data_IF_640016309659
#
_entry.id   IF_640016309659
#
_cell.length_a   1.000
_cell.length_b   1.000
_cell.length_c   1.000
_cell.angle_alpha   90.00
_cell.angle_beta   90.00
_cell.angle_gamma   90.00
#
_symmetry.space_group_name_H-M   'P 1'
#
loop_
_entity.id
_entity.type
_entity.pdbx_description
1 polymer ?
#
# COMPACT_ATOMS: atom_id res chain seq x y z
N UNK A 1 -5.41 21.71 1.19
CA UNK A 1 -6.19 21.10 0.02
C UNK A 1 -7.76 21.48 0.14
N UNK A 2 -8.47 21.86 -1.38
CA UNK A 2 -10.14 22.24 -1.02
C UNK A 2 -10.68 20.69 -0.67
N UNK A 3 -11.72 21.18 -0.01
CA UNK A 3 -13.28 20.29 0.29
C UNK A 3 -13.51 19.34 -1.17
N UNK A 4 -13.54 18.23 -0.59
CA UNK A 4 -14.31 17.14 -1.87
C UNK A 4 -15.73 17.39 -1.76
N UNK A 5 -16.38 18.31 -2.15
CA UNK A 5 -18.16 18.54 -2.08
C UNK A 5 -19.21 17.15 -2.65
N UNK A 6 -18.46 16.78 -3.87
CA UNK A 6 -19.19 15.77 -4.50
C UNK A 6 -19.20 14.47 -3.58
N UNK A 7 -20.50 13.70 -3.07
CA UNK A 7 -20.18 13.06 -2.12
C UNK A 7 -20.56 11.23 -3.05
N UNK A 8 -20.81 11.02 -4.36
CA UNK A 8 -20.37 10.30 -4.88
C UNK A 8 -18.95 10.20 -5.37
N UNK A 9 -18.37 10.76 -5.56
CA UNK A 9 -17.23 11.16 -6.20
C UNK A 9 -15.79 10.99 -5.04
N UNK A 10 -16.56 11.44 -3.77
CA UNK A 10 -15.73 11.59 -2.48
C UNK A 10 -15.81 9.52 -2.18
N UNK A 11 -17.15 9.08 -2.20
CA UNK A 11 -17.22 7.58 -2.32
C UNK A 11 -16.24 6.29 -2.99
N UNK A 12 -16.31 6.73 -4.33
CA UNK A 12 -15.77 6.63 -5.32
C UNK A 12 -13.70 6.67 -5.19
N UNK A 13 -13.78 7.78 -4.93
CA UNK A 13 -12.34 7.89 -4.47
C UNK A 13 -11.97 7.39 -3.21
N UNK A 14 -12.36 7.21 -2.15
CA UNK A 14 -12.72 6.39 -1.25
C UNK A 14 -12.23 5.32 -1.11
N UNK A 15 -13.06 4.44 -1.95
CA UNK A 15 -12.97 2.76 -2.12
C UNK A 15 -11.69 2.15 -2.59
N UNK A 16 -11.12 3.42 -3.77
CA UNK A 16 -10.06 3.09 -5.00
C UNK A 16 -8.86 3.42 -3.58
N UNK A 17 -8.91 4.08 -3.23
CA UNK A 17 -7.34 4.20 -1.79
C UNK A 17 -7.63 3.51 -1.10
N UNK A 18 -8.89 2.66 0.07
CA UNK A 18 -8.64 1.68 0.48
C UNK A 18 -7.81 0.66 0.09
N UNK A 19 -8.47 0.47 -0.92
CA UNK A 19 -7.82 -1.13 -2.01
C UNK A 19 -6.25 -0.86 -2.23
N UNK A 20 -5.77 0.14 -2.86
CA UNK A 20 -4.83 0.74 -2.93
C UNK A 20 -3.75 0.16 -1.58
N UNK A 21 -4.11 1.00 -0.57
CA UNK A 21 -3.66 0.96 1.12
C UNK A 21 -3.43 -0.55 1.45
N UNK A 22 -4.72 -1.04 1.38
CA UNK A 22 -5.02 -2.42 1.83
C UNK A 22 -3.63 -3.71 1.62
N UNK A 23 -4.20 -3.42 -0.14
CA UNK A 23 -3.17 -4.09 -1.17
C UNK A 23 -1.77 -4.34 -0.81
N UNK A 24 -1.23 -2.77 -0.72
CA UNK A 24 -0.03 -2.27 -0.34
C UNK A 24 0.97 -3.05 0.92
N UNK A 25 -0.37 -2.69 2.15
CA UNK A 25 -0.17 -3.55 3.11
C UNK A 25 -0.03 -4.93 3.33
N UNK A 26 -0.82 -5.28 2.33
CA UNK A 26 -0.82 -7.18 2.42
C UNK A 26 -0.08 -7.69 1.10
N UNK A 27 0.75 -6.74 0.71
CA UNK A 27 2.24 -7.52 -0.15
C UNK A 27 3.23 -7.27 0.66
N UNK A 28 3.08 -6.23 1.12
CA UNK A 28 4.42 -5.99 2.53
C UNK A 28 5.51 -6.80 2.77
N UNK A 29 7.01 -6.67 2.90
CA UNK A 29 7.46 -8.26 2.91
C UNK A 29 7.27 -8.55 5.06
N UNK A 30 7.43 -9.57 5.00
CA UNK A 30 6.97 -10.44 6.20
C UNK A 30 8.34 -9.56 7.35
N UNK A 31 9.55 -9.90 6.62
CA UNK A 31 10.73 -9.39 7.32
C UNK A 31 11.08 -7.82 6.67
N UNK A 32 10.83 -7.00 6.60
CA UNK A 32 11.03 -5.89 5.67
C UNK A 32 12.60 -5.40 6.60
N UNK A 33 13.51 -4.53 5.16
CA UNK A 33 14.81 -4.12 6.11
C UNK A 33 14.10 -2.10 5.79
N UNK A 34 15.26 -2.22 6.45
CA UNK A 34 15.12 -0.50 7.39
C UNK A 34 14.42 0.72 6.39
N UNK A 35 14.72 0.41 4.72
CA UNK A 35 14.66 0.91 4.01
C UNK A 35 12.67 0.73 3.87
N UNK A 36 12.57 -0.38 3.56
CA UNK A 36 11.01 -0.44 3.14
C UNK A 36 10.21 -0.09 4.13
N UNK A 37 11.04 -0.18 5.97
CA UNK A 37 9.96 0.43 6.78
C UNK A 37 9.74 2.07 6.93
N UNK A 38 10.61 2.56 6.39
CA UNK A 38 10.79 4.44 6.19
C UNK A 38 10.32 4.37 4.89
N UNK A 39 10.04 3.60 3.88
CA UNK A 39 9.70 3.75 2.81
C UNK A 39 7.69 4.06 2.98
N UNK A 40 7.58 2.81 3.73
CA UNK A 40 6.07 2.60 3.89
C UNK A 40 5.46 3.55 5.41
N UNK A 41 6.35 3.98 6.18
CA UNK A 41 6.18 4.91 6.55
C UNK A 41 5.68 6.07 6.57
N UNK A 42 6.78 6.94 5.49
CA UNK A 42 7.00 8.14 4.68
C UNK A 42 5.37 8.23 3.45
N UNK A 43 5.67 6.96 2.88
CA UNK A 43 4.57 6.62 2.05
C UNK A 43 2.72 7.04 2.76
N UNK A 44 2.96 6.74 4.17
CA UNK A 44 1.48 6.83 4.50
C UNK A 44 1.33 8.86 4.99
N UNK A 45 2.55 9.02 5.33
CA UNK A 45 2.55 10.56 5.78
C UNK A 45 2.22 11.55 4.40
N UNK A 46 2.73 11.15 3.77
CA UNK A 46 2.54 11.75 2.19
C UNK A 46 1.37 11.87 1.45
N UNK A 47 0.99 10.50 1.46
CA UNK A 47 -0.20 10.26 1.50
C UNK A 47 -1.42 10.79 1.99
N UNK A 48 -1.02 11.25 3.18
CA UNK A 48 -1.99 11.86 4.09
C UNK A 48 -2.18 13.40 3.70
N UNK A 49 -0.96 13.85 3.01
CA UNK A 49 -0.82 15.29 2.45
C UNK A 49 -1.33 15.34 1.27
N UNK A 50 -1.31 14.44 0.72
CA UNK A 50 -1.61 14.67 -0.41
C UNK A 50 -2.82 14.22 -1.34
N UNK A 51 -3.52 13.49 -0.37
CA UNK A 51 -5.29 13.04 -0.70
C UNK A 51 -6.13 14.04 -1.29
N UNK A 52 -6.30 13.51 -2.12
CA UNK A 52 -7.70 15.20 -2.57
C UNK A 52 -9.14 14.99 -2.13
N UNK A 53 -8.96 14.88 -0.58
CA UNK A 53 -10.21 15.35 -0.17
C UNK A 53 -9.63 15.99 1.00
N UNK A 54 -9.46 17.72 1.31
CA UNK A 54 -9.08 18.49 2.25
C UNK A 54 -9.53 18.22 3.44
N UNK A 55 -10.94 17.84 3.90
CA UNK A 55 -11.21 17.07 5.09
C UNK A 55 -11.35 15.93 5.55
N UNK A 56 -11.12 14.97 4.28
CA UNK A 56 -10.52 13.84 4.66
C UNK A 56 -8.97 13.51 5.49
N UNK A 57 -8.06 14.16 4.45
CA UNK A 57 -6.30 14.44 4.95
C UNK A 57 -6.44 14.66 5.94
N UNK A 58 -7.10 16.23 6.11
CA UNK A 58 -6.91 16.26 7.59
C UNK A 58 -7.25 15.72 8.82
N UNK A 59 -8.27 15.03 9.00
CA UNK A 59 -8.53 13.83 9.72
C UNK A 59 -7.21 12.67 9.84
N UNK A 60 -7.42 12.16 8.59
CA UNK A 60 -6.20 10.99 8.47
C UNK A 60 -5.04 11.32 8.72
N UNK A 61 -4.49 13.27 8.96
CA UNK A 61 -3.04 13.27 9.30
C UNK A 61 -3.33 13.17 11.29
N UNK A 62 -4.42 12.97 11.71
CA UNK A 62 -4.87 13.35 12.76
C UNK A 62 -4.79 11.61 13.50
N UNK A 63 -5.68 10.93 12.88
CA UNK A 63 -5.31 9.30 13.27
C UNK A 63 -4.18 8.96 12.88
N UNK A 64 -2.74 9.31 11.97
CA UNK A 64 -1.15 9.31 12.00
C UNK A 64 -1.02 10.11 13.12
N UNK A 65 -1.08 10.85 14.38
CA UNK A 65 -0.29 11.10 14.82
C UNK A 65 -1.08 10.54 16.33
N UNK A 66 -1.95 9.97 16.13
CA UNK A 66 -2.48 9.02 17.55
C UNK A 66 -1.92 7.81 17.01
N UNK A 67 -2.08 7.46 16.13
CA UNK A 67 -1.58 5.62 15.48
C UNK A 67 -1.02 5.65 14.15
N UNK A 68 0.53 5.86 14.95
CA UNK A 68 1.33 6.05 14.08
C UNK A 68 1.45 4.78 13.34
N UNK A 69 2.04 4.67 11.82
CA UNK A 69 2.24 3.65 10.71
C UNK A 69 2.99 2.86 11.37
N UNK A 70 2.75 1.11 11.55
CA UNK A 70 3.27 0.11 12.08
C UNK A 70 3.84 -0.50 11.33
N UNK A 71 5.20 -0.54 10.81
CA UNK A 71 6.11 -1.27 9.82
C UNK A 71 7.29 -2.37 10.12
N UNK A 72 7.00 -3.05 11.07
CA UNK A 72 7.55 -4.16 11.63
C UNK A 72 7.62 -5.45 10.58
N UNK A 73 6.37 -5.33 10.28
CA UNK A 73 6.30 -6.90 9.34
C UNK A 73 4.50 -6.40 8.85
N UNK A 74 4.71 -7.14 7.30
CA UNK A 74 3.08 -7.29 6.78
C UNK A 74 1.88 -7.58 7.53
N UNK A 75 2.30 -8.31 8.52
CA UNK A 75 0.61 -8.70 9.51
C UNK A 75 0.49 -6.83 10.50
N UNK A 76 1.74 -6.82 10.98
CA UNK A 76 1.74 -5.29 11.88
C UNK A 76 1.37 -4.02 10.89
N UNK A 77 1.67 -3.85 9.81
CA UNK A 77 1.27 -3.26 8.87
C UNK A 77 -0.20 -3.22 8.28
N UNK A 78 -0.77 -4.48 8.34
CA UNK A 78 -2.07 -4.99 7.11
C UNK A 78 -3.22 -4.84 8.68
N UNK A 79 -2.72 -5.30 9.79
CA UNK A 79 -3.61 -4.99 11.01
C UNK A 79 -3.79 -3.74 11.41
N UNK A 80 -2.67 -2.52 11.55
CA UNK A 80 -2.59 -1.29 11.74
C UNK A 80 -3.60 -0.90 10.96
N UNK A 81 -3.30 -0.79 9.47
CA UNK A 81 -4.06 -0.28 8.68
C UNK A 81 -6.05 -0.62 9.02
N UNK A 82 -5.88 -1.40 8.92
CA UNK A 82 -7.25 -2.03 9.39
C UNK A 82 -8.25 -1.35 10.29
N UNK A 83 -7.22 -1.08 11.51
CA UNK A 83 -7.67 -0.70 12.67
C UNK A 83 -8.02 0.67 12.43
N UNK A 84 -6.61 1.33 11.77
CA UNK A 84 -7.52 3.02 11.53
C UNK A 84 -8.63 3.23 10.46
N UNK A 85 -8.41 2.13 9.72
CA UNK A 85 -10.08 2.07 8.45
C UNK A 85 -10.88 1.75 9.62
N UNK A 86 -11.29 1.10 10.21
CA UNK A 86 -12.12 0.96 11.52
C UNK A 86 -12.29 2.66 12.40
N UNK A 87 -11.60 3.25 12.94
CA UNK A 87 -11.71 4.58 13.16
C UNK A 87 -12.15 5.69 12.47
N UNK A 88 -11.83 5.47 10.94
CA UNK A 88 -12.66 6.26 9.68
C UNK A 88 -14.47 5.91 9.91
N UNK A 89 -13.94 3.82 9.61
CA UNK A 89 -15.79 3.49 10.04
C UNK A 89 -16.68 3.72 11.10
N UNK A 90 -15.95 4.19 12.27
CA UNK A 90 -16.91 4.57 13.42
C UNK A 90 -17.60 5.56 13.36
N UNK A 91 -16.31 6.47 13.01
CA UNK A 91 -16.65 8.50 12.72
C UNK A 91 -17.48 8.30 11.69
N UNK A 92 -17.72 7.56 10.72
CA UNK A 92 -18.79 7.87 9.76
C UNK A 92 -19.90 6.97 10.32
N UNK A 93 -20.02 6.45 10.82
CA UNK A 93 -21.46 5.15 11.51
C UNK A 93 -21.35 4.39 10.39
N UNK A 94 -20.39 3.69 9.61
CA UNK A 94 -20.38 2.05 9.27
C UNK A 94 -20.21 1.50 10.39
N UNK A 95 -19.98 -0.55 9.94
CA UNK A 95 -20.24 -0.90 10.88
C UNK A 95 -18.13 -1.41 11.08
N UNK A 96 -18.30 -2.25 11.88
CA UNK A 96 -16.83 -2.15 12.09
C UNK A 96 -16.26 -3.60 11.38
N UNK A 97 -15.31 -4.01 10.75
CA UNK A 97 -14.30 -4.55 9.61
C UNK A 97 -13.90 -5.68 10.28
N UNK A 98 -14.36 -6.82 10.32
CA UNK A 98 -13.11 -7.92 11.07
C UNK A 98 -11.68 -8.31 10.42
N UNK A 99 -11.12 -7.49 10.85
CA UNK A 99 -9.71 -7.16 10.36
C UNK A 99 -8.92 -9.20 9.82
N UNK A 100 -9.43 -9.63 10.82
CA UNK A 100 -8.70 -11.41 10.43
C UNK A 100 -9.57 -11.66 9.50
N UNK A 101 -10.47 -11.24 8.37
CA UNK A 101 -10.45 -11.33 7.46
C UNK A 101 -10.33 -10.85 5.96
N UNK A 102 -9.25 -9.82 6.70
CA UNK A 102 -8.59 -9.19 5.45
C UNK A 102 -8.50 -9.73 4.27
N UNK A 103 -7.74 -11.22 4.41
CA UNK A 103 -7.41 -12.00 2.59
C UNK A 103 -8.24 -12.30 2.04
N UNK A 104 -9.53 -12.58 2.34
CA UNK A 104 -11.04 -13.05 1.98
C UNK A 104 -11.32 -11.51 1.07
N UNK A 105 -11.47 -10.51 1.37
CA UNK A 105 -12.08 -9.04 1.05
C UNK A 105 -11.05 -8.54 0.40
N UNK A 106 -9.45 -8.39 0.16
CA UNK A 106 -8.58 -8.16 -0.66
C UNK A 106 -8.15 -9.00 -1.01
N UNK A 107 -8.13 -9.72 -1.97
CA UNK A 107 -7.01 -10.61 -2.93
C UNK A 107 -5.79 -9.83 -3.17
N UNK A 108 -4.87 -10.37 -2.55
CA UNK A 108 -3.57 -9.61 -2.45
C UNK A 108 -3.63 -9.99 -3.85
N UNK A 109 -3.29 -10.97 -4.41
CA UNK A 109 -2.71 -11.41 -5.96
C UNK A 109 -1.37 -12.72 -5.77
N UNK A 110 -1.29 -13.10 -4.11
CA UNK A 110 -0.12 -13.41 -4.22
C UNK A 110 0.26 -15.03 -4.73
N UNK A 111 -1.19 -15.04 -5.66
CA UNK A 111 -1.11 -16.77 -5.95
C UNK A 111 -1.82 -17.49 -5.34
N UNK A 112 -2.48 -18.62 -5.75
CA UNK A 112 -2.71 -19.83 -4.60
C UNK A 112 -1.63 -20.46 -4.30
N UNK A 113 -1.03 -20.32 -3.19
CA UNK A 113 -0.19 -21.32 -2.59
C UNK A 113 -0.98 -22.76 -2.73
N UNK A 114 -0.82 -23.39 -3.31
CA UNK A 114 -1.69 -24.82 -3.66
C UNK A 114 -1.56 -25.52 -2.38
N UNK A 115 -3.02 -25.30 -1.68
CA UNK A 115 -3.35 -25.83 -0.08
C UNK A 115 -4.08 -24.77 0.61
N UNK A 116 -5.30 -24.25 0.32
CA UNK A 116 -6.11 -24.03 0.88
C UNK A 116 -7.22 -25.09 1.05
N UNK A 117 -7.57 -26.25 1.84
CA UNK A 117 -8.72 -26.73 1.39
C UNK A 117 -9.57 -26.26 1.50
N UNK A 118 -10.40 -26.60 -0.07
CA UNK A 118 -11.81 -26.71 -0.36
C UNK A 118 -12.16 -28.31 -1.25
N UNK A 119 -12.44 -28.59 -0.06
CA UNK A 119 -13.39 -29.89 -0.25
C UNK A 119 -14.67 -29.90 -0.69
N UNK A 120 -14.21 -30.14 -2.32
CA UNK A 120 -15.37 -30.43 -3.67
C UNK A 120 -14.93 -30.68 -4.51
N UNK A 121 -14.61 -32.47 -4.62
CA UNK A 121 -14.48 -33.48 -5.70
C UNK A 121 -15.43 -33.42 -6.86
N UNK A 122 -15.15 -33.14 -7.87
CA UNK A 122 -15.36 -33.85 -9.38
C UNK A 122 -13.98 -33.46 -10.11
N UNK A 123 -13.67 -34.42 -10.81
CA UNK A 123 -13.30 -35.57 -11.82
C UNK A 123 -12.46 -34.36 -12.65
N UNK A 124 -11.09 -34.88 -13.19
CA UNK A 124 -10.22 -35.18 -13.99
C UNK A 124 -10.53 -34.83 -15.10
N UNK A 125 -9.49 -33.93 -16.31
CA UNK A 125 -8.98 -34.19 -16.97
C UNK A 125 -7.76 -33.09 -17.87
N UNK A 126 -6.63 -33.33 -18.65
CA UNK A 126 -5.57 -32.78 -18.70
C UNK A 126 -5.32 -31.49 -19.93
N UNK A 127 -4.63 -30.65 -19.12
CA UNK A 127 -4.32 -29.28 -20.63
C UNK A 127 -2.79 -29.41 -20.17
N UNK A 128 -1.87 -30.37 -20.98
CA UNK A 128 -0.14 -29.66 -20.99
C UNK A 128 0.35 -28.16 -21.31
N UNK A 129 0.67 -27.36 -20.04
CA UNK A 129 1.69 -26.44 -20.43
C UNK A 129 3.15 -26.61 -19.80
N UNK A 130 3.67 -26.68 -20.58
CA UNK A 130 5.71 -26.76 -20.37
C UNK A 130 5.69 -25.51 -19.23
N UNK A 131 6.81 -26.15 -18.27
CA UNK A 131 7.36 -24.91 -17.15
C UNK A 131 8.50 -24.07 -17.67
N UNK A 132 8.19 -22.97 -17.99
CA UNK A 132 9.48 -22.31 -18.60
C UNK A 132 9.82 -21.43 -16.75
N UNK A 133 10.86 -22.26 -16.51
CA UNK A 133 11.67 -21.74 -15.07
C UNK A 133 12.42 -20.42 -15.42
N UNK A 134 11.64 -19.25 -15.45
CA UNK A 134 12.70 -18.27 -15.30
C UNK A 134 13.58 -18.13 -13.77
N UNK A 135 15.09 -18.05 -14.24
CA UNK A 135 16.24 -17.77 -13.44
C UNK A 135 16.02 -15.86 -13.14
N UNK A 136 15.90 -15.64 -12.01
CA UNK A 136 15.94 -14.00 -11.85
C UNK A 136 17.94 -13.85 -11.23
N UNK A 137 18.50 -14.42 -11.80
CA UNK A 137 19.94 -14.23 -11.29
C UNK A 137 20.55 -13.18 -12.39
N UNK A 138 20.12 -11.47 -12.32
CA UNK A 138 20.81 -10.56 -12.84
C UNK A 138 20.15 -9.97 -13.90
N UNK A 139 19.04 -9.31 -13.96
CA UNK A 139 18.36 -8.85 -14.65
C UNK A 139 18.19 -6.83 -13.82
N UNK A 140 18.65 -6.31 -14.10
CA UNK A 140 19.08 -4.86 -14.09
C UNK A 140 17.90 -4.15 -14.26
N UNK A 141 17.30 -4.49 -13.30
CA UNK A 141 15.61 -3.66 -13.27
C UNK A 141 15.25 -2.77 -13.86
N UNK A 142 16.62 -1.40 -13.66
CA UNK A 142 16.56 -0.01 -14.62
C UNK A 142 16.41 -0.21 -16.40
N UNK A 143 17.44 -0.98 -16.56
CA UNK A 143 17.74 -1.37 -18.00
C UNK A 143 16.90 -2.31 -18.51
N UNK A 144 15.86 -3.27 -17.58
CA UNK A 144 14.69 -4.29 -17.93
C UNK A 144 13.49 -2.73 -18.43
N UNK A 145 13.14 -1.70 -17.38
CA UNK A 145 12.42 -0.86 -17.49
C UNK A 145 12.83 0.21 -18.67
N UNK A 146 13.85 0.47 -19.07
CA UNK A 146 14.44 1.02 -20.29
C UNK A 146 14.11 0.46 -21.56
N UNK A 147 14.60 -0.80 -21.58
CA UNK A 147 14.18 -1.64 -22.52
C UNK A 147 12.89 -1.83 -22.82
N UNK A 148 11.73 -1.98 -21.80
CA UNK A 148 9.83 -2.32 -22.51
C UNK A 148 9.91 -0.40 -22.67
N UNK A 149 10.18 0.66 -22.34
CA UNK A 149 10.22 1.74 -23.09
C UNK A 149 10.02 2.21 -24.58
N UNK A 150 11.61 1.15 -24.79
CA UNK A 150 11.71 1.72 -26.10
C UNK A 150 10.90 0.49 -27.27
N UNK A 151 10.07 -0.61 -26.01
CA UNK A 151 9.58 -2.26 -27.36
C UNK A 151 8.23 -1.72 -28.10
N UNK A 152 8.67 -1.72 -29.58
CA UNK A 152 7.19 -1.09 -29.86
C UNK A 152 5.70 -1.86 -29.65
N UNK A 153 6.36 -2.94 -29.84
CA UNK A 153 5.00 -4.20 -29.40
C UNK A 153 4.25 -4.48 -28.14
N UNK A 154 5.12 -3.51 -27.34
CA UNK A 154 4.14 -3.27 -25.92
C UNK A 154 2.57 -2.56 -25.83
N UNK A 155 2.84 -1.45 -26.76
CA UNK A 155 1.51 -0.33 -27.40
C UNK A 155 0.86 -1.10 -27.85
N UNK A 156 0.75 -2.60 -28.62
CA UNK A 156 -0.45 -2.77 -29.14
C UNK A 156 -1.65 -3.04 -28.93
N UNK A 157 -2.23 -3.56 -27.43
CA UNK A 157 -2.86 -4.40 -27.19
C UNK A 157 -4.07 -3.91 -25.93
N UNK A 158 -3.18 -2.72 -25.56
CA UNK A 158 -3.66 -1.98 -24.27
C UNK A 158 -4.39 -0.46 -24.60
N UNK A 159 -4.07 0.30 -25.65
CA UNK A 159 -4.03 1.52 -25.93
C UNK A 159 -5.12 2.22 -26.32
N UNK A 160 -6.46 1.74 -26.21
CA UNK A 160 -7.66 2.29 -26.99
C UNK A 160 -8.61 2.90 -25.91
N UNK A 161 -7.82 2.98 -24.72
CA UNK A 161 -8.94 3.55 -23.14
C UNK A 161 -8.58 5.04 -23.25
N UNK A 162 -7.17 5.65 -23.25
CA UNK A 162 -6.98 6.47 -22.88
C UNK A 162 -6.16 7.63 -23.69
N UNK A 163 -6.60 7.63 -24.90
CA UNK A 163 -5.97 8.84 -25.73
C UNK A 163 -6.96 9.59 -26.28
N UNK A 164 -6.97 10.60 -25.16
CA UNK A 164 -7.95 11.80 -24.84
C UNK A 164 -6.75 12.63 -23.67
N UNK A 165 -5.97 13.21 -25.07
CA UNK A 165 -5.13 14.80 -24.54
C UNK A 165 -4.37 14.74 -22.94
N UNK A 166 -3.29 14.25 -23.52
CA UNK A 166 -1.57 15.13 -23.22
C UNK A 166 -0.63 14.95 -24.32
N UNK A 167 -1.25 16.77 -24.63
CA UNK A 167 -0.19 16.97 -25.74
C UNK A 167 0.66 17.62 -25.21
N UNK A 168 1.85 17.31 -25.31
CA UNK A 168 2.87 18.04 -24.44
C UNK A 168 3.75 18.42 -26.23
N UNK A 169 3.29 19.64 -25.72
CA UNK A 169 4.05 20.38 -27.06
C UNK A 169 5.21 20.85 -26.50
N UNK A 170 6.31 20.68 -26.67
CA UNK A 170 8.03 21.22 -25.71
C UNK A 170 8.25 22.10 -26.78
N UNK A 171 7.97 23.59 -26.81
CA UNK A 171 8.73 24.37 -26.91
C UNK A 171 9.11 25.95 -26.05
N UNK A 172 10.24 26.29 -25.97
CA UNK A 172 10.69 27.49 -24.59
C UNK A 172 11.91 27.44 -24.23
N UNK A 173 12.51 28.17 -24.78
CA UNK A 173 14.00 28.61 -24.19
C UNK A 173 13.78 29.11 -23.08
N UNK A 174 14.46 29.10 -21.61
CA UNK A 174 14.71 30.06 -20.94
C UNK A 174 14.41 30.58 -20.15
N UNK A 175 14.62 30.47 -18.67
CA UNK A 175 15.30 31.56 -17.80
C UNK A 175 16.12 31.01 -16.34
N UNK A 176 17.15 30.94 -16.54
CA UNK A 176 18.06 30.77 -15.01
C UNK A 176 17.27 31.23 -14.02
N UNK A 177 16.93 30.04 -12.95
CA UNK A 177 16.96 30.24 -11.21
C UNK A 177 18.27 30.06 -10.60
N UNK A 178 19.03 31.01 -9.90
CA UNK A 178 19.76 30.45 -8.95
C UNK A 178 19.29 29.85 -8.18
N UNK A 179 19.90 28.32 -7.73
CA UNK A 179 19.49 27.66 -6.64
C UNK A 179 20.65 27.87 -5.56
N UNK A 180 19.79 28.59 -4.63
CA UNK A 180 19.59 28.72 -3.10
C UNK A 180 20.00 27.77 -2.70
N UNK A 181 21.12 27.23 -1.79
CA UNK A 181 20.98 25.52 -1.57
C UNK A 181 20.37 24.87 -0.04
N UNK A 182 19.21 24.43 -0.64
CA UNK A 182 18.34 24.02 0.30
C UNK A 182 19.06 22.64 0.44
N UNK A 183 19.91 22.46 1.38
CA UNK A 183 20.31 21.04 1.71
C UNK A 183 19.12 19.81 2.09
N UNK A 184 18.68 19.17 0.74
CA UNK A 184 17.23 18.36 0.66
C UNK A 184 18.16 17.08 1.62
N UNK A 185 19.29 16.80 1.88
CA UNK A 185 19.60 15.65 2.81
C UNK A 185 19.56 16.03 4.43
N UNK A 186 19.42 17.28 5.18
CA UNK A 186 19.28 17.77 6.09
C UNK A 186 17.69 18.18 6.74
N UNK A 187 16.89 18.20 5.30
CA UNK A 187 15.50 17.82 5.83
C UNK A 187 14.97 16.41 5.82
N UNK A 188 15.19 15.54 5.16
CA UNK A 188 14.95 13.82 5.11
C UNK A 188 14.98 13.59 6.21
N UNK A 189 16.70 13.83 6.83
CA UNK A 189 17.06 13.40 8.30
C UNK A 189 15.96 13.90 9.76
N UNK A 190 15.59 15.22 9.43
CA UNK A 190 15.23 15.83 10.41
C UNK A 190 13.77 15.30 10.45
N UNK A 191 13.35 15.33 9.17
CA UNK A 191 11.42 14.39 9.01
C UNK A 191 11.79 12.84 9.68
N UNK A 192 12.87 12.27 9.41
CA UNK A 192 13.16 11.07 9.52
C UNK A 192 13.22 10.94 11.16
N UNK A 193 14.07 11.73 11.92
CA UNK A 193 14.19 11.89 13.33
C UNK A 193 12.87 11.94 14.04
N UNK A 194 11.93 13.17 13.87
CA UNK A 194 10.57 13.62 13.86
C UNK A 194 9.44 11.97 13.51
N UNK A 195 9.98 11.50 12.46
CA UNK A 195 9.06 10.33 12.08
C UNK A 195 9.25 8.97 13.15
N UNK A 196 10.47 8.60 13.49
CA UNK A 196 11.14 7.89 14.62
C UNK A 196 10.42 7.83 15.89
N UNK A 197 10.73 9.50 16.47
CA UNK A 197 10.22 9.48 17.88
C UNK A 197 8.84 9.92 17.97
N UNK A 198 7.97 9.74 16.66
CA UNK A 198 6.14 9.30 16.99
C UNK A 198 6.09 7.56 17.27
N UNK A 199 6.61 7.01 16.62
CA UNK A 199 6.78 5.71 16.68
C UNK A 199 6.77 5.14 18.44
N UNK A 200 7.87 6.20 18.95
CA UNK A 200 7.69 5.60 20.64
C UNK A 200 6.10 6.46 21.78
N UNK A 201 6.12 7.64 21.23
CA UNK A 201 4.73 8.77 21.47
C UNK A 201 3.48 7.79 21.58
N UNK A 202 2.98 7.11 20.36
CA UNK A 202 1.70 6.61 19.32
C UNK A 202 1.29 4.93 20.34
N UNK A 203 0.51 5.48 21.03
CA UNK A 203 -0.43 3.89 20.86
C UNK A 203 0.18 2.70 22.14
N UNK A 204 0.29 3.41 23.76
CA UNK A 204 0.67 2.68 24.53
C UNK A 204 -0.47 1.37 24.64
N UNK A 205 -2.46 2.08 24.57
CA UNK A 205 -3.14 1.16 24.53
C UNK A 205 -3.75 0.31 23.09
N UNK A 206 -3.55 1.00 21.98
CA UNK A 206 -2.83 0.30 21.28
C UNK A 206 -2.09 -1.02 20.40
N UNK A 207 -1.19 -0.55 21.57
CA UNK A 207 0.06 -1.83 21.25
C UNK A 207 -0.26 -2.68 22.40
N UNK A 208 -1.30 -2.59 23.45
CA UNK A 208 -1.64 -3.59 24.32
C UNK A 208 -2.81 -4.87 23.60
N UNK A 209 -3.43 -4.18 23.12
CA UNK A 209 -4.44 -4.95 22.03
C UNK A 209 -4.23 -5.45 21.18
N UNK A 210 -3.09 -4.77 20.39
CA UNK A 210 -1.82 -5.61 19.32
C UNK A 210 -1.07 -7.09 19.65
N UNK A 211 -0.79 -6.98 20.95
CA UNK A 211 -0.34 -8.41 21.76
C UNK A 211 -1.05 -9.29 21.96
N UNK A 212 -2.48 -9.10 22.01
CA UNK A 212 -3.82 -10.17 21.88
C UNK A 212 -3.99 -10.59 20.99
N UNK A 213 -4.05 -9.40 19.44
CA UNK A 213 -4.65 -9.83 18.60
C UNK A 213 -3.81 -10.60 17.80
N UNK A 214 -2.28 -10.35 18.02
CA UNK A 214 -1.77 -10.98 17.07
C UNK A 214 -1.20 -12.80 17.47
N UNK A 215 -1.12 -13.20 19.44
CA UNK A 215 -1.85 -14.03 19.90
C UNK A 215 -3.45 -14.67 19.05
N UNK A 216 -3.70 -13.93 19.04
CA UNK A 216 -5.11 -14.73 18.06
C UNK A 216 -5.13 -15.38 16.93
N UNK A 217 -3.87 -14.57 16.44
CA UNK A 217 -4.21 -14.58 14.84
C UNK A 217 -2.66 -15.81 14.66
N UNK A 218 -1.58 -15.91 15.63
CA UNK A 218 -0.73 -17.17 14.99
C UNK A 218 -1.27 -18.05 16.23
N UNK A 219 -2.61 -18.28 16.96
CA UNK A 219 -3.45 -19.16 17.18
C UNK A 219 -4.12 -19.80 15.83
N UNK A 220 -4.93 -19.32 14.90
CA UNK A 220 -5.38 -19.40 13.65
C UNK A 220 -4.81 -19.51 12.66
N UNK A 221 -3.43 -19.10 12.57
CA UNK A 221 -2.68 -19.45 11.92
C UNK A 221 -1.83 -21.20 12.23
N UNK A 222 -1.82 -21.25 13.04
CA UNK A 222 -1.74 -22.31 13.76
C UNK A 222 -2.88 -23.66 13.56
N UNK A 223 -4.17 -23.19 13.39
CA UNK A 223 -5.21 -24.06 13.27
C UNK A 223 -5.31 -24.22 11.90
N UNK A 224 -4.65 -22.97 10.85
CA UNK A 224 -5.13 -23.48 9.50
C UNK A 224 -3.78 -23.76 8.69
N UNK A 225 -2.42 -23.79 8.91
CA UNK A 225 -1.43 -25.20 8.76
C UNK A 225 -0.82 -23.91 7.87
N UNK A 226 -0.46 -22.80 7.73
CA UNK A 226 0.07 -21.86 7.12
C UNK A 226 1.60 -21.61 8.15
N UNK A 227 2.81 -21.97 7.27
CA UNK A 227 3.98 -21.37 8.15
C UNK A 227 4.55 -20.77 7.22
#
# INVERSE_FOLDING_TARGET
MPKLENATAKAELGRAAWRVLHLMTLRYPDEPTEDDRLALKSYFHLFSRLYPCGECAQEFQKLLKEYPPQTSSRKSASLWLCHVHNQVNARLGKPEFDCLTLDETYDCGCGDDSNKSSLVSVESSPSSATSESYDTNGVDVVKAMTDAVHDPTILSHGGAALQGEFEVVASGEGVGLSADEVDEGRVLEKEEEQMISQEQVGGHEWRKSQVVKEEEWEKEKANHGLD
#
